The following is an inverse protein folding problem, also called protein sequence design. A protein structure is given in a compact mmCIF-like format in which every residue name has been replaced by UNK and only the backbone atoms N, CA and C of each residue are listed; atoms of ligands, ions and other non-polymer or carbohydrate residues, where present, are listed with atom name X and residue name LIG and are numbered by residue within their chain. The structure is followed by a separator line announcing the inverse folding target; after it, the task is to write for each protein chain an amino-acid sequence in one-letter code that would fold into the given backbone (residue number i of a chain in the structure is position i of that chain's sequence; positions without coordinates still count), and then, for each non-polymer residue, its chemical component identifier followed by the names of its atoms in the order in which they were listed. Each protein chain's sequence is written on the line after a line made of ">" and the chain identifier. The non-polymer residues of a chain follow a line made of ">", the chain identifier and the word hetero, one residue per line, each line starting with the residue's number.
data_IF_217589092744
#
_entry.id   IF_217589092744
#
_cell.length_a   1.000
_cell.length_b   1.000
_cell.length_c   1.000
_cell.angle_alpha   90.00
_cell.angle_beta   90.00
_cell.angle_gamma   90.00
#
_symmetry.space_group_name_H-M   'P 1'
#
loop_
_entity.id
_entity.type
_entity.pdbx_description
1 polymer ?
#
# COMPACT_ATOMS: atom_id res chain seq x y z
N UNK A 1 -37.73 3.87 -23.44
CA UNK A 1 -36.28 3.48 -24.79
C UNK A 1 -35.53 2.69 -24.44
N UNK A 2 -35.54 1.13 -25.29
CA UNK A 2 -34.78 0.16 -24.89
C UNK A 2 -32.96 1.01 -25.56
N UNK A 3 -31.95 0.89 -24.11
CA UNK A 3 -30.54 1.16 -25.03
C UNK A 3 -29.87 -0.03 -25.69
N UNK A 4 -29.76 0.26 -26.67
CA UNK A 4 -29.07 -1.10 -27.09
C UNK A 4 -26.97 -0.62 -26.75
N UNK A 5 -26.98 -1.22 -25.66
CA UNK A 5 -25.57 -1.32 -25.20
C UNK A 5 -24.86 -1.91 -26.41
N UNK A 6 -23.13 -1.10 -26.31
CA UNK A 6 -22.51 -1.27 -27.01
C UNK A 6 -22.08 -2.83 -27.56
N UNK A 7 -21.61 -2.73 -28.74
CA UNK A 7 -20.89 -4.15 -29.31
C UNK A 7 -19.80 -4.45 -29.41
N UNK A 8 -18.68 -4.03 -28.07
CA UNK A 8 -17.47 -4.03 -27.89
C UNK A 8 -16.98 -5.55 -28.53
N UNK A 9 -16.58 -5.62 -29.60
CA UNK A 9 -15.64 -6.22 -30.60
C UNK A 9 -14.41 -6.66 -29.60
N UNK A 10 -14.07 -7.93 -29.45
CA UNK A 10 -12.66 -8.56 -28.81
C UNK A 10 -11.84 -8.85 -30.14
N UNK A 11 -10.81 -8.97 -30.23
CA UNK A 11 -9.93 -9.38 -31.12
C UNK A 11 -9.94 -11.46 -30.87
N UNK A 12 -10.98 -11.85 -32.09
CA UNK A 12 -10.82 -13.32 -32.17
C UNK A 12 -9.46 -14.24 -31.88
N UNK A 13 -9.34 -15.13 -31.41
CA UNK A 13 -8.20 -16.47 -31.35
C UNK A 13 -7.62 -16.47 -32.71
N UNK A 14 -6.10 -16.16 -32.74
CA UNK A 14 -5.90 -16.31 -34.43
C UNK A 14 -5.73 -18.18 -34.92
N UNK A 15 -6.12 -18.51 -35.81
CA UNK A 15 -6.71 -19.91 -35.79
C UNK A 15 -5.37 -20.63 -36.05
N UNK A 16 -5.54 -21.70 -35.23
CA UNK A 16 -4.56 -22.28 -34.74
C UNK A 16 -3.90 -22.64 -33.59
N UNK A 17 -4.22 -21.72 -32.22
CA UNK A 17 -4.02 -21.27 -31.42
C UNK A 17 -4.88 -21.75 -30.24
N UNK A 18 -3.91 -22.89 -29.32
CA UNK A 18 -5.06 -23.47 -28.95
C UNK A 18 -4.68 -22.73 -27.14
N UNK A 19 -6.28 -22.41 -26.67
CA UNK A 19 -5.91 -21.63 -25.38
C UNK A 19 -5.81 -20.48 -25.14
N UNK A 20 -6.76 -19.92 -26.05
CA UNK A 20 -6.48 -18.44 -25.88
C UNK A 20 -7.50 -17.91 -25.33
N UNK A 21 -7.91 -16.87 -24.02
CA UNK A 21 -9.10 -16.71 -23.14
C UNK A 21 -10.21 -16.10 -23.76
N UNK A 22 -11.37 -16.66 -23.22
CA UNK A 22 -12.65 -15.89 -24.15
C UNK A 22 -13.09 -14.74 -22.81
N UNK A 23 -12.37 -13.57 -23.77
CA UNK A 23 -12.33 -12.60 -23.13
C UNK A 23 -13.87 -11.59 -23.28
N UNK A 24 -14.92 -12.35 -24.24
CA UNK A 24 -16.49 -11.93 -24.23
C UNK A 24 -17.44 -12.60 -22.84
N UNK A 25 -17.18 -13.63 -23.00
CA UNK A 25 -17.50 -14.39 -21.60
C UNK A 25 -16.97 -13.79 -20.31
N UNK A 26 -15.71 -13.86 -20.38
CA UNK A 26 -15.20 -13.38 -19.08
C UNK A 26 -15.45 -11.57 -18.89
N UNK A 27 -16.17 -10.90 -19.63
CA UNK A 27 -16.55 -9.96 -19.77
C UNK A 27 -17.95 -9.75 -19.26
N UNK A 28 -18.92 -10.51 -20.48
CA UNK A 28 -20.11 -10.97 -19.42
C UNK A 28 -20.62 -11.72 -18.42
N UNK A 29 -19.20 -12.32 -17.34
CA UNK A 29 -19.42 -12.48 -15.82
C UNK A 29 -18.98 -11.43 -15.21
N UNK A 30 -18.87 -10.25 -15.25
CA UNK A 30 -18.63 -9.24 -14.73
C UNK A 30 -19.59 -8.35 -14.85
N UNK A 31 -20.35 -7.88 -16.35
CA UNK A 31 -21.01 -7.03 -16.58
C UNK A 31 -21.80 -6.19 -15.79
N UNK A 32 -22.63 -7.16 -14.90
CA UNK A 32 -22.98 -6.81 -13.62
C UNK A 32 -22.74 -6.40 -12.50
N UNK A 33 -21.47 -5.87 -12.55
CA UNK A 33 -20.60 -5.14 -11.62
C UNK A 33 -20.85 -3.65 -12.20
N UNK A 34 -21.15 -3.09 -12.89
CA UNK A 34 -21.35 -2.06 -13.54
C UNK A 34 -22.62 -1.88 -13.61
N UNK A 35 -22.75 -0.10 -13.23
CA UNK A 35 -23.68 0.66 -13.43
C UNK A 35 -24.37 0.50 -14.98
N UNK A 36 -25.95 0.73 -15.73
CA UNK A 36 -25.93 0.58 -17.23
C UNK A 36 -24.78 1.73 -17.47
N UNK A 37 -25.40 3.10 -17.46
CA UNK A 37 -24.77 3.95 -17.53
C UNK A 37 -22.64 4.21 -17.51
N UNK A 38 -22.33 3.15 -17.36
CA UNK A 38 -21.02 2.95 -17.17
C UNK A 38 -20.84 1.58 -18.03
N UNK A 39 -21.49 0.75 -18.52
CA UNK A 39 -20.95 -0.52 -19.20
C UNK A 39 -19.97 -0.59 -20.19
N UNK A 40 -20.54 0.16 -21.34
CA UNK A 40 -19.60 0.88 -22.76
C UNK A 40 -18.38 1.20 -21.70
N UNK A 41 -18.06 2.06 -21.04
CA UNK A 41 -16.80 2.63 -20.53
C UNK A 41 -15.83 1.72 -20.10
N UNK A 42 -16.99 0.81 -18.94
CA UNK A 42 -15.89 -0.59 -18.18
C UNK A 42 -15.48 -1.65 -19.51
N UNK A 43 -16.12 -1.58 -20.32
CA UNK A 43 -16.03 -2.46 -21.70
C UNK A 43 -14.97 -2.06 -21.96
N UNK A 44 -14.57 -0.77 -22.46
CA UNK A 44 -13.81 -0.17 -23.33
C UNK A 44 -12.32 -0.76 -22.51
N UNK A 45 -12.50 0.16 -21.06
CA UNK A 45 -11.29 -0.36 -20.21
C UNK A 45 -11.07 -1.77 -20.11
N UNK A 46 -11.97 -2.67 -19.86
CA UNK A 46 -11.45 -4.09 -19.80
C UNK A 46 -11.01 -4.76 -21.15
N UNK A 47 -11.29 -3.90 -22.09
CA UNK A 47 -11.28 -4.48 -23.49
C UNK A 47 -9.50 -4.15 -23.65
N UNK A 48 -8.89 -2.33 -23.63
CA UNK A 48 -8.09 -2.37 -23.38
C UNK A 48 -6.88 -2.75 -22.97
N UNK A 49 -7.60 -3.19 -21.41
CA UNK A 49 -6.28 -3.71 -20.22
C UNK A 49 -5.81 -5.30 -20.66
N UNK A 50 -6.75 -6.10 -21.05
CA UNK A 50 -6.30 -7.53 -21.68
C UNK A 50 -5.73 -7.13 -23.31
N UNK A 51 -6.57 -6.53 -24.10
CA UNK A 51 -6.18 -7.21 -25.40
C UNK A 51 -6.01 -5.00 -25.61
N UNK A 52 -4.87 -4.50 -24.76
CA UNK A 52 -3.66 -3.56 -25.07
C UNK A 52 -3.64 -3.41 -26.84
N UNK A 53 -3.82 -2.01 -27.29
CA UNK A 53 -3.29 -1.75 -29.04
C UNK A 53 -1.65 -1.74 -28.76
N UNK A 54 -1.13 -2.15 -30.26
CA UNK A 54 0.27 -2.10 -30.41
C UNK A 54 1.04 -0.56 -29.79
N UNK A 55 2.10 -0.43 -28.91
CA UNK A 55 2.90 0.67 -28.01
C UNK A 55 2.24 1.26 -27.42
N UNK A 56 1.17 0.66 -26.81
CA UNK A 56 0.48 0.79 -25.36
C UNK A 56 1.28 0.99 -24.26
N UNK A 57 1.28 1.64 -23.50
CA UNK A 57 2.71 1.68 -22.41
C UNK A 57 1.72 1.64 -21.19
N UNK A 58 2.50 0.30 -20.52
CA UNK A 58 2.33 -0.27 -19.16
C UNK A 58 1.17 0.85 -18.29
N UNK A 59 1.93 2.09 -17.66
CA UNK A 59 0.86 2.99 -17.19
C UNK A 59 -0.41 3.49 -17.75
N UNK A 60 -0.23 3.75 -19.27
CA UNK A 60 -1.39 4.17 -19.62
C UNK A 60 -2.43 2.60 -19.55
N UNK A 61 -2.00 1.53 -19.50
CA UNK A 61 -2.83 -0.29 -19.33
C UNK A 61 -2.96 -0.01 -18.08
N UNK A 62 -2.60 0.45 -16.91
CA UNK A 62 -3.05 0.32 -15.40
C UNK A 62 -4.04 1.41 -15.52
N UNK A 63 -3.49 2.71 -15.66
CA UNK A 63 -4.82 3.46 -15.71
C UNK A 63 -6.27 2.70 -16.68
N UNK A 64 -6.45 1.83 -17.22
CA UNK A 64 -7.63 1.77 -17.47
C UNK A 64 -8.04 0.14 -16.67
N UNK A 65 -7.14 -0.56 -16.01
CA UNK A 65 -7.67 -1.33 -14.84
C UNK A 65 -7.97 -0.23 -13.82
N UNK A 66 -7.47 0.65 -13.11
CA UNK A 66 -7.96 1.21 -12.36
C UNK A 66 -8.98 2.08 -12.70
N UNK A 67 -9.84 2.51 -13.81
CA UNK A 67 -10.79 3.31 -13.95
C UNK A 67 -11.82 2.39 -14.20
N UNK A 68 -11.43 0.68 -14.50
CA UNK A 68 -12.36 -0.08 -14.89
C UNK A 68 -12.99 -0.58 -12.84
N UNK A 69 -11.87 -0.78 -12.17
CA UNK A 69 -12.25 -0.84 -10.80
C UNK A 69 -12.96 0.14 -10.21
N UNK A 70 -12.60 1.48 -10.76
CA UNK A 70 -13.50 2.68 -10.10
C UNK A 70 -14.51 2.85 -10.82
N UNK A 71 -15.55 2.09 -12.17
CA UNK A 71 -16.50 2.43 -12.69
C UNK A 71 -17.51 0.63 -11.81
N UNK A 72 -16.63 0.22 -11.22
CA UNK A 72 -17.08 -1.10 -10.48
C UNK A 72 -18.25 -0.39 -9.65
N UNK A 73 -19.13 -1.26 -9.19
CA UNK A 73 -20.01 -0.76 -7.85
C UNK A 73 -19.10 -1.08 -6.59
N UNK A 74 -19.24 -0.01 -5.51
CA UNK A 74 -18.64 -0.05 -4.43
C UNK A 74 -18.49 -1.50 -3.76
N UNK A 75 -19.40 -2.47 -3.83
CA UNK A 75 -19.06 -4.10 -3.02
C UNK A 75 -18.48 -4.81 -4.30
N UNK A 76 -17.83 -4.40 -5.52
CA UNK A 76 -16.90 -5.13 -5.94
C UNK A 76 -15.65 -4.47 -6.63
N UNK A 77 -15.01 -3.12 -5.99
CA UNK A 77 -14.19 -2.65 -6.34
C UNK A 77 -13.24 -3.77 -5.50
N UNK A 78 -13.05 -4.42 -4.27
CA UNK A 78 -12.26 -5.23 -3.45
C UNK A 78 -11.42 -6.26 -4.41
N UNK A 79 -12.44 -7.24 -5.66
CA UNK A 79 -12.37 -7.84 -6.53
C UNK A 79 -11.05 -7.32 -7.66
N UNK A 80 -11.32 -6.51 -7.98
CA UNK A 80 -9.52 -5.47 -8.14
C UNK A 80 -8.73 -5.33 -7.67
N UNK A 81 -7.93 -6.58 -7.87
CA UNK A 81 -6.09 -5.98 -6.83
C UNK A 81 -5.43 -5.52 -7.93
N UNK A 82 -4.39 -4.81 -7.55
CA UNK A 82 -3.36 -4.72 -8.53
C UNK A 82 -2.29 -5.01 -7.27
N UNK A 83 -1.22 -5.05 -7.33
CA UNK A 83 -0.53 -5.91 -5.86
C UNK A 83 1.17 -5.49 -6.63
N UNK A 84 1.98 -4.53 -5.77
CA UNK A 84 3.74 -3.92 -6.03
C UNK A 84 4.42 -5.03 -5.46
N UNK A 85 4.96 -5.82 -6.16
CA UNK A 85 5.84 -6.93 -6.21
C UNK A 85 7.63 -6.09 -5.63
N UNK A 86 7.78 -6.24 -4.60
CA UNK A 86 8.67 -5.19 -3.99
C UNK A 86 10.30 -5.41 -4.63
N UNK A 87 10.96 -4.73 -4.91
CA UNK A 87 12.30 -4.74 -5.51
C UNK A 87 12.03 -5.65 -7.06
N UNK A 88 11.79 -5.30 -7.86
CA UNK A 88 11.51 -6.36 -9.29
C UNK A 88 10.68 -4.94 -9.92
N UNK A 89 10.09 -4.06 -9.67
CA UNK A 89 9.04 -3.20 -10.52
C UNK A 89 8.04 -3.63 -10.53
N UNK A 90 7.47 -4.81 -10.76
CA UNK A 90 6.70 -5.70 -11.64
C UNK A 90 5.61 -5.48 -10.40
N UNK A 91 3.80 -5.06 -11.19
CA UNK A 91 3.00 -5.04 -10.36
C UNK A 91 2.09 -6.33 -11.20
N UNK A 92 1.28 -6.95 -10.36
CA UNK A 92 0.72 -7.97 -10.76
C UNK A 92 -1.08 -7.57 -10.39
N UNK A 93 -1.86 -7.25 -11.65
CA UNK A 93 -3.27 -7.09 -11.86
C UNK A 93 -4.21 -8.38 -11.82
N UNK A 94 -5.20 -8.69 -11.02
CA UNK A 94 -6.15 -9.68 -11.17
C UNK A 94 -7.24 -9.04 -11.27
N UNK A 95 -8.41 -9.81 -11.48
CA UNK A 95 -9.91 -9.62 -11.48
C UNK A 95 -10.22 -11.03 -10.93
N UNK A 96 -10.87 -11.21 -9.42
CA UNK A 96 -11.22 -12.14 -8.63
C UNK A 96 -13.05 -12.21 -8.80
N UNK A 97 -13.37 -12.79 -9.92
CA UNK A 97 -14.60 -13.46 -9.57
C UNK A 97 -14.86 -14.85 -8.89
N UNK A 98 -15.51 -14.73 -8.22
CA UNK A 98 -15.69 -15.59 -6.49
C UNK A 98 -16.39 -16.75 -7.49
N UNK A 99 -16.16 -17.23 -8.60
CA UNK A 99 -16.32 -18.76 -9.40
C UNK A 99 -15.70 -18.97 -10.28
N UNK A 100 -14.58 -19.68 -9.66
CA UNK A 100 -13.06 -19.78 -10.12
C UNK A 100 -12.38 -18.65 -10.69
N UNK A 101 -11.37 -18.13 -10.49
CA UNK A 101 -10.69 -16.89 -10.91
C UNK A 101 -10.21 -17.38 -12.68
N UNK A 102 -11.12 -17.22 -13.17
CA UNK A 102 -11.11 -17.77 -14.25
C UNK A 102 -9.94 -16.28 -15.61
N UNK A 103 -10.07 -15.13 -14.85
CA UNK A 103 -8.87 -14.03 -15.28
C UNK A 103 -7.80 -14.05 -15.25
N UNK A 104 -6.79 -14.40 -16.60
CA UNK A 104 -5.38 -14.26 -16.18
C UNK A 104 -5.34 -13.08 -15.55
N UNK A 105 -3.99 -12.90 -14.77
CA UNK A 105 -3.52 -11.79 -14.06
C UNK A 105 -2.44 -11.10 -15.28
N UNK A 106 -2.51 -9.90 -15.11
CA UNK A 106 -1.67 -9.19 -16.49
C UNK A 106 -0.30 -8.50 -14.91
N UNK A 107 0.91 -8.72 -15.30
CA UNK A 107 1.92 -8.42 -15.09
C UNK A 107 2.20 -6.94 -15.97
N UNK A 108 2.73 -5.60 -15.21
CA UNK A 108 2.58 -4.99 -15.94
C UNK A 108 4.16 -3.85 -15.36
N UNK A 109 5.27 -3.93 -15.74
CA UNK A 109 6.73 -3.39 -15.49
C UNK A 109 6.15 -1.77 -15.80
N UNK A 110 6.66 -1.37 -14.25
CA UNK A 110 6.37 -0.16 -13.85
C UNK A 110 7.78 0.71 -13.05
N UNK A 111 8.32 1.95 -13.07
CA UNK A 111 8.87 2.54 -12.15
C UNK A 111 8.14 2.42 -10.63
N UNK A 112 8.60 2.95 -9.48
CA UNK A 112 8.50 3.57 -8.65
C UNK A 112 7.02 4.58 -8.63
N UNK A 113 7.80 5.69 -9.30
CA UNK A 113 7.24 7.14 -10.01
C UNK A 113 5.90 7.03 -10.56
N UNK A 114 6.03 5.84 -11.75
CA UNK A 114 4.86 6.01 -12.52
C UNK A 114 3.67 4.99 -11.97
N UNK A 115 4.12 4.18 -11.04
CA UNK A 115 3.20 3.31 -9.70
C UNK A 115 2.69 4.61 -9.43
N UNK A 116 3.21 5.36 -8.56
CA UNK A 116 2.53 6.05 -7.44
C UNK A 116 2.05 7.57 -8.32
N UNK A 117 2.22 8.25 -9.61
CA UNK A 117 1.78 8.44 -10.12
C UNK A 117 0.06 8.63 -10.78
N UNK A 118 0.22 6.49 -11.36
CA UNK A 118 -0.87 6.20 -11.92
C UNK A 118 -2.05 5.94 -10.81
N UNK A 119 -1.63 5.70 -9.38
CA UNK A 119 -2.77 5.35 -8.75
C UNK A 119 -3.12 6.70 -7.85
N UNK A 120 -2.44 7.75 -7.89
CA UNK A 120 -3.11 9.28 -7.58
C UNK A 120 -4.00 10.11 -8.53
N UNK A 121 -3.94 9.75 -10.25
CA UNK A 121 -4.83 10.72 -11.15
C UNK A 121 -6.00 10.45 -10.69
N UNK A 122 -6.72 10.79 -9.50
CA UNK A 122 -8.39 10.17 -9.18
C UNK A 122 -9.25 11.36 -9.26
N UNK A 123 -8.64 12.46 -8.77
CA UNK A 123 -9.21 13.99 -8.22
C UNK A 123 -8.89 14.98 -9.32
N UNK A 124 -8.81 14.98 -10.82
CA UNK A 124 -8.62 16.23 -11.67
C UNK A 124 -9.24 16.05 -13.06
N UNK A 125 -10.74 15.80 -12.42
CA UNK A 125 -11.21 15.82 -13.74
C UNK A 125 -12.86 16.30 -13.34
N UNK A 126 -13.39 17.46 -12.42
CA UNK A 126 -14.06 18.71 -13.08
C UNK A 126 -13.97 19.98 -12.73
N UNK A 127 -13.44 20.88 -13.41
CA UNK A 127 -13.46 22.25 -12.85
C UNK A 127 -13.63 23.32 -14.42
N UNK A 128 -13.88 24.17 -14.92
CA UNK A 128 -13.57 24.63 -15.98
C UNK A 128 -12.28 25.50 -15.51
N UNK A 129 -11.95 26.45 -16.70
CA UNK A 129 -10.83 26.89 -16.59
C UNK A 129 -11.09 28.45 -15.78
N UNK A 130 -10.42 29.27 -14.99
CA UNK A 130 -10.13 31.09 -15.37
C UNK A 130 -8.51 30.92 -15.76
N UNK A 131 -8.54 32.52 -15.96
CA UNK A 131 -7.50 32.75 -16.77
C UNK A 131 -6.21 34.07 -16.29
N UNK A 132 -5.48 34.53 -16.27
CA UNK A 132 -4.67 35.28 -16.29
C UNK A 132 -4.41 35.94 -14.89
N UNK A 133 -2.88 36.01 -14.80
CA UNK A 133 -2.46 37.24 -14.05
C UNK A 133 -0.71 37.14 -14.38
N UNK A 134 0.11 38.39 -15.15
CA UNK A 134 1.15 37.93 -14.98
C UNK A 134 2.02 38.70 -14.19
N UNK A 135 3.14 38.94 -13.99
CA UNK A 135 4.88 39.43 -13.22
C UNK A 135 4.22 39.41 -11.33
N UNK A 136 5.21 39.56 -11.24
CA UNK A 136 6.45 40.08 -10.83
C UNK A 136 8.01 39.92 -10.79
N UNK A 137 8.75 40.49 -11.58
CA UNK A 137 10.63 40.19 -11.08
C UNK A 137 10.09 41.27 -9.61
N UNK A 138 11.70 41.20 -8.91
CA UNK A 138 13.07 40.50 -8.79
C UNK A 138 13.69 40.66 -7.44
N UNK A 139 14.67 40.32 -6.91
CA UNK A 139 15.88 40.20 -7.52
C UNK A 139 17.07 39.57 -6.65
N UNK A 140 18.23 39.53 -6.99
CA UNK A 140 19.51 39.13 -6.33
C UNK A 140 19.87 38.71 -5.32
N UNK A 141 20.92 37.49 -4.73
CA UNK A 141 22.10 37.32 -4.68
C UNK A 141 22.59 36.70 -4.57
N UNK A 142 24.19 36.83 -4.83
CA UNK A 142 25.23 36.55 -4.94
C UNK A 142 25.25 34.54 -4.82
N UNK A 143 25.53 33.94 -6.49
CA UNK A 143 26.16 32.37 -6.04
C UNK A 143 27.56 32.69 -5.79
N UNK A 144 27.84 31.89 -4.51
CA UNK A 144 29.20 30.83 -4.66
C UNK A 144 28.80 29.74 -4.75
N UNK A 145 29.81 28.42 -5.03
CA UNK A 145 29.25 27.11 -5.19
C UNK A 145 29.99 26.24 -4.12
N UNK A 146 29.89 25.03 -4.13
CA UNK A 146 30.93 24.02 -3.93
C UNK A 146 30.50 23.73 -2.08
N UNK A 147 29.52 23.06 -1.47
CA UNK A 147 28.95 22.31 -0.36
C UNK A 147 27.93 21.42 -0.46
N UNK A 148 28.59 20.00 -0.85
CA UNK A 148 27.46 18.77 -0.57
C UNK A 148 26.63 18.90 0.89
N UNK A 149 25.70 19.53 1.01
CA UNK A 149 24.80 19.68 2.13
C UNK A 149 24.16 18.70 2.57
N UNK A 150 25.02 17.83 3.77
CA UNK A 150 24.23 16.47 3.57
C UNK A 150 22.55 17.08 4.44
N UNK A 151 21.83 16.81 3.91
CA UNK A 151 20.28 16.64 4.44
C UNK A 151 20.09 16.81 5.81
N UNK A 152 19.14 17.91 6.34
CA UNK A 152 19.40 18.09 7.89
C UNK A 152 18.73 16.22 8.40
N UNK A 153 19.22 15.59 9.20
CA UNK A 153 19.10 14.51 9.89
C UNK A 153 17.67 15.11 10.48
N UNK A 154 16.45 14.78 10.03
CA UNK A 154 15.49 15.06 10.83
C UNK A 154 15.60 14.70 12.13
N UNK A 155 14.48 15.30 13.08
CA UNK A 155 14.16 14.86 14.46
C UNK A 155 13.66 13.64 14.84
N UNK A 156 14.09 12.94 15.74
CA UNK A 156 13.23 11.39 16.25
C UNK A 156 12.14 11.67 16.18
N UNK A 157 11.79 10.70 16.41
CA UNK A 157 9.56 10.58 16.33
C UNK A 157 9.62 10.24 18.22
N UNK A 158 8.76 11.90 18.52
CA UNK A 158 8.31 11.89 19.69
C UNK A 158 7.12 11.01 20.21
N UNK A 159 6.89 11.35 21.62
CA UNK A 159 5.32 10.52 22.24
C UNK A 159 4.11 11.04 21.48
N UNK A 160 4.25 12.39 21.91
CA UNK A 160 2.99 13.39 21.21
C UNK A 160 3.15 13.38 19.35
N UNK A 161 4.00 13.65 18.64
CA UNK A 161 3.91 12.52 17.31
C UNK A 161 3.30 11.47 17.04
N UNK A 162 3.72 10.19 17.48
CA UNK A 162 2.93 8.98 17.24
C UNK A 162 1.62 9.04 17.85
N UNK A 163 1.39 9.80 19.24
CA UNK A 163 0.24 10.19 19.38
C UNK A 163 -0.86 11.14 18.64
N UNK A 164 -0.19 12.10 18.29
CA UNK A 164 -1.14 12.86 16.94
C UNK A 164 -1.14 11.81 15.87
N UNK A 165 -0.22 11.06 15.14
CA UNK A 165 -0.39 10.43 14.23
C UNK A 165 -1.74 9.15 14.12
N UNK A 166 -1.70 8.82 15.62
CA UNK A 166 -3.05 7.71 16.09
C UNK A 166 -4.18 8.62 15.76
N UNK A 167 -4.39 9.56 16.42
CA UNK A 167 -5.25 10.19 16.38
C UNK A 167 -6.30 11.27 15.35
N UNK A 168 -5.30 11.55 13.87
CA UNK A 168 -6.25 11.30 12.69
C UNK A 168 -6.94 10.72 12.09
N UNK A 169 -8.04 11.15 11.61
CA UNK A 169 -9.29 10.24 10.91
C UNK A 169 -8.12 9.44 9.83
N UNK A 170 -9.10 8.17 9.48
CA UNK A 170 -8.36 7.59 7.92
C UNK A 170 -8.09 8.44 6.84
N UNK A 171 -9.28 9.77 6.90
CA UNK A 171 -9.12 10.58 5.56
C UNK A 171 -8.29 11.62 5.77
N UNK A 172 -8.03 12.12 7.14
CA UNK A 172 -6.78 13.17 7.74
C UNK A 172 -5.66 12.47 7.33
N UNK A 173 -5.17 10.91 7.65
CA UNK A 173 -4.36 10.18 7.03
C UNK A 173 -3.92 10.07 5.35
N UNK A 174 -5.14 10.02 4.29
CA UNK A 174 -4.99 10.12 3.08
C UNK A 174 -4.58 11.82 2.47
N UNK A 175 -5.20 12.56 3.12
CA UNK A 175 -5.26 13.89 3.13
C UNK A 175 -3.66 14.75 3.30
N UNK A 176 -3.42 14.10 4.31
CA UNK A 176 -1.72 14.37 4.41
C UNK A 176 -0.51 13.39 3.82
N UNK A 177 -0.76 12.63 2.63
CA UNK A 177 -0.07 11.83 1.81
C UNK A 177 0.45 10.84 2.56
N UNK A 178 0.11 10.03 3.84
CA UNK A 178 0.36 9.25 4.67
C UNK A 178 1.26 9.43 5.34
N UNK A 179 1.62 8.31 6.52
CA UNK A 179 3.07 8.90 7.53
C UNK A 179 4.46 9.65 6.88
N UNK A 180 4.48 9.21 5.58
CA UNK A 180 6.11 9.37 5.20
C UNK A 180 5.67 11.11 4.70
N UNK A 181 5.26 11.67 4.14
CA UNK A 181 5.06 13.04 3.86
C UNK A 181 4.82 13.78 4.98
N UNK A 182 3.68 13.22 5.70
CA UNK A 182 3.25 13.79 7.22
C UNK A 182 4.59 14.01 8.22
N UNK A 183 5.70 12.54 7.79
CA UNK A 183 6.76 13.02 9.07
C UNK A 183 7.54 14.18 8.44
N UNK A 184 7.40 14.36 6.91
CA UNK A 184 8.40 15.17 6.09
C UNK A 184 8.20 17.15 6.68
N UNK A 185 6.72 16.93 6.57
CA UNK A 185 6.61 18.38 7.18
C UNK A 185 5.97 18.42 8.27
N UNK A 186 6.77 17.39 9.68
CA UNK A 186 7.11 17.86 11.09
C UNK A 186 8.15 18.06 10.99
N UNK A 187 9.27 17.74 10.04
CA UNK A 187 10.15 17.52 9.71
C UNK A 187 10.95 16.09 10.99
N UNK A 188 10.27 15.62 10.71
CA UNK A 188 10.15 14.25 11.49
C UNK A 188 11.80 13.11 10.44
N UNK A 189 12.03 12.57 11.31
CA UNK A 189 12.99 10.93 10.19
C UNK A 189 12.47 10.44 10.19
N UNK A 190 12.58 10.04 8.67
CA UNK A 190 11.91 9.15 8.30
C UNK A 190 12.33 7.75 9.01
N UNK A 191 13.25 7.31 9.12
CA UNK A 191 13.70 5.91 9.67
C UNK A 191 13.23 5.85 10.98
N UNK A 192 13.36 7.09 11.68
CA UNK A 192 12.71 7.14 13.24
C UNK A 192 10.62 7.19 13.15
N UNK A 193 10.40 7.45 12.42
CA UNK A 193 8.78 7.70 11.93
C UNK A 193 8.47 6.10 11.24
N UNK A 194 9.37 5.53 10.31
CA UNK A 194 8.59 4.34 10.03
C UNK A 194 9.12 3.31 10.75
N UNK A 195 9.85 3.24 11.86
CA UNK A 195 9.92 2.54 12.84
C UNK A 195 8.31 2.50 14.08
N UNK A 196 7.74 3.19 13.85
CA UNK A 196 6.63 4.05 14.73
C UNK A 196 5.12 4.10 14.21
N UNK A 197 5.42 4.08 13.01
CA UNK A 197 3.79 4.78 11.74
C UNK A 197 3.23 3.90 11.04
N UNK A 198 2.38 3.83 10.36
CA UNK A 198 2.07 2.85 9.88
C UNK A 198 0.93 3.73 8.78
N UNK A 199 0.54 3.06 7.49
CA UNK A 199 -0.51 4.35 6.86
C UNK A 199 -2.22 4.36 7.46
N UNK A 200 -1.98 3.61 8.59
CA UNK A 200 -3.95 3.03 9.21
C UNK A 200 -3.75 3.52 10.47
N UNK A 201 -2.47 3.86 11.22
CA UNK A 201 -1.92 4.22 12.43
C UNK A 201 -0.74 3.81 13.02
N UNK A 202 -0.50 2.77 13.51
CA UNK A 202 1.18 2.56 14.33
C UNK A 202 1.33 0.95 13.86
N UNK A 203 2.90 1.16 14.15
CA UNK A 203 3.64 -0.10 14.53
C UNK A 203 3.38 -1.02 16.27
N UNK A 204 3.59 -2.42 16.14
CA UNK A 204 3.75 -2.53 17.31
C UNK A 204 4.55 -2.04 18.21
N UNK A 205 5.50 -1.35 17.56
CA UNK A 205 6.72 -0.43 18.15
C UNK A 205 6.31 1.38 18.76
N UNK A 206 5.42 1.30 17.80
CA UNK A 206 4.38 2.85 18.27
C UNK A 206 3.59 2.52 19.18
N UNK A 207 2.72 1.41 19.02
CA UNK A 207 1.82 1.74 20.24
C UNK A 207 2.85 1.06 21.80
N UNK A 208 3.50 0.66 21.56
CA UNK A 208 4.39 0.44 22.81
C UNK A 208 5.20 1.72 23.11
N UNK A 209 5.17 2.41 22.34
CA UNK A 209 6.23 3.75 22.66
C UNK A 209 4.94 4.98 23.51
N UNK A 210 3.65 4.63 22.80
CA UNK A 210 2.81 5.04 23.40
C UNK A 210 1.82 4.92 24.70
N UNK A 211 1.98 3.15 25.03
CA UNK A 211 1.84 3.02 26.85
C UNK A 211 2.48 3.86 27.63
N UNK A 212 2.20 4.03 28.75
CA UNK A 212 2.45 5.16 30.10
C UNK A 212 3.72 3.90 30.17
N UNK A 213 4.67 4.92 31.21
CA UNK A 213 5.89 4.16 31.64
C UNK A 213 5.64 2.87 32.03
N UNK A 214 5.05 3.15 32.96
CA UNK A 214 4.26 1.74 34.21
C UNK A 214 3.72 0.43 33.29
N UNK A 215 2.97 0.88 32.28
CA UNK A 215 2.66 -0.40 31.45
C UNK A 215 4.16 -0.75 30.53
N UNK A 216 4.74 -0.33 30.86
CA UNK A 216 6.26 -1.19 29.18
C UNK A 216 6.81 -1.92 29.39
N UNK A 217 6.54 -2.44 30.52
CA UNK A 217 7.30 -3.26 31.32
C UNK A 217 9.13 -3.38 31.40
N UNK A 218 9.73 -4.65 32.11
CA UNK A 218 11.22 -4.18 32.02
C UNK A 218 11.68 -4.47 31.15
N UNK A 219 13.09 -4.29 30.82
CA UNK A 219 14.02 -4.96 29.97
C UNK A 219 14.28 -6.52 30.36
N UNK A 220 14.53 -7.04 29.20
CA UNK A 220 14.45 -8.22 29.75
C UNK A 220 15.69 -8.20 29.58
N UNK A 221 15.97 -9.60 31.23
CA UNK A 221 17.29 -9.79 31.51
C UNK A 221 17.82 -11.04 30.83
N UNK A 222 19.55 -11.54 31.03
CA UNK A 222 19.55 -12.52 30.55
C UNK A 222 19.56 -13.79 31.27
N UNK A 223 19.02 -14.10 32.32
CA UNK A 223 18.18 -14.84 33.15
C UNK A 223 16.97 -15.03 32.82
N UNK A 224 16.23 -14.06 31.81
CA UNK A 224 15.08 -14.52 31.58
C UNK A 224 15.18 -15.16 29.81
N UNK A 225 15.88 -14.66 29.71
CA UNK A 225 16.43 -15.18 27.97
C UNK A 225 17.02 -16.91 28.28
N UNK A 226 17.63 -16.98 29.46
CA UNK A 226 17.87 -18.51 29.54
C UNK A 226 16.77 -18.94 29.96
N UNK A 227 15.68 -18.43 30.91
CA UNK A 227 14.70 -19.39 31.22
C UNK A 227 14.02 -20.00 29.99
N UNK A 228 13.81 -18.59 29.28
CA UNK A 228 12.66 -19.42 27.43
C UNK A 228 13.75 -19.62 27.04
N UNK A 229 15.22 -19.71 26.58
CA UNK A 229 16.07 -20.73 25.91
C UNK A 229 15.40 -22.24 26.45
N UNK A 230 15.62 -22.41 27.72
CA UNK A 230 15.29 -24.12 28.70
C UNK A 230 13.73 -24.55 28.26
N UNK A 231 12.94 -23.98 28.28
CA UNK A 231 11.16 -23.84 28.23
C UNK A 231 11.41 -25.08 27.54
N UNK A 232 10.76 -26.34 27.43
CA UNK A 232 10.91 -27.38 26.44
C UNK A 232 9.60 -26.97 25.62
N UNK A 233 9.32 -27.03 24.63
CA UNK A 233 8.59 -26.88 23.54
C UNK A 233 6.99 -26.41 23.61
N UNK A 234 6.38 -27.62 24.68
CA UNK A 234 5.27 -27.84 24.63
C UNK A 234 4.78 -26.62 25.70
N UNK A 235 5.74 -26.14 26.83
CA UNK A 235 5.31 -25.66 28.04
C UNK A 235 5.81 -24.35 27.80
N UNK A 236 6.38 -24.02 26.07
CA UNK A 236 6.37 -22.65 25.45
C UNK A 236 4.36 -22.54 24.53
N UNK A 237 4.09 -23.88 23.98
CA UNK A 237 3.08 -23.34 23.66
C UNK A 237 1.90 -23.32 25.01
N UNK A 238 1.90 -23.99 25.94
CA UNK A 238 1.27 -23.76 26.91
C UNK A 238 1.39 -22.43 27.56
N UNK A 239 2.30 -21.85 27.77
CA UNK A 239 2.59 -20.43 28.03
C UNK A 239 1.86 -19.62 27.36
N UNK A 240 1.23 -19.66 26.17
CA UNK A 240 0.64 -18.56 25.21
C UNK A 240 1.70 -18.28 23.98
N UNK A 241 3.03 -19.12 23.95
CA UNK A 241 4.26 -18.41 23.10
C UNK A 241 4.85 -17.23 24.03
N UNK A 242 5.74 -16.72 23.71
CA UNK A 242 6.66 -15.63 24.17
C UNK A 242 6.10 -14.70 24.64
N UNK A 243 4.89 -13.93 24.06
CA UNK A 243 4.18 -12.87 24.12
C UNK A 243 3.42 -12.58 25.10
N UNK A 244 2.86 -13.90 25.29
CA UNK A 244 1.97 -13.97 26.45
C UNK A 244 2.90 -14.11 27.99
N UNK A 245 3.96 -15.30 27.86
CA UNK A 245 5.07 -15.76 28.77
C UNK A 245 6.00 -13.86 29.27
N UNK A 246 6.03 -13.15 28.31
CA UNK A 246 7.28 -11.79 28.53
C UNK A 246 5.67 -11.18 29.43
N UNK A 247 4.68 -10.98 28.74
CA UNK A 247 3.90 -10.16 29.92
C UNK A 247 3.43 -10.59 31.45
N UNK A 248 3.15 -11.84 31.27
CA UNK A 248 3.17 -12.31 32.79
C UNK A 248 4.51 -12.26 33.64
N UNK A 249 5.79 -12.19 32.83
CA UNK A 249 6.74 -12.00 33.66
C UNK A 249 7.10 -10.25 33.29
N UNK A 250 6.31 -9.30 33.14
CA UNK A 250 5.62 -8.35 33.38
C UNK A 250 6.93 -7.44 32.23
N UNK A 251 7.84 -8.42 31.30
CA UNK A 251 8.96 -7.86 30.53
C UNK A 251 8.37 -7.03 29.36
N UNK A 252 8.73 -5.91 28.89
CA UNK A 252 8.45 -5.21 28.08
C UNK A 252 8.85 -6.21 26.70
N UNK A 253 7.28 -6.01 25.81
CA UNK A 253 7.21 -6.77 24.69
C UNK A 253 8.31 -5.79 23.74
N UNK A 254 8.85 -5.19 23.62
CA UNK A 254 10.44 -4.77 22.93
C UNK A 254 10.99 -5.11 22.89
N UNK A 255 11.55 -5.65 24.50
CA UNK A 255 13.00 -6.25 24.79
C UNK A 255 12.53 -7.62 24.32
N UNK A 256 11.65 -8.15 25.06
CA UNK A 256 11.03 -9.51 24.72
C UNK A 256 11.39 -10.19 23.07
N UNK A 257 10.62 -9.34 22.20
CA UNK A 257 10.69 -9.28 20.64
C UNK A 257 12.11 -9.29 20.39
N UNK A 258 13.15 -8.37 20.83
CA UNK A 258 14.24 -7.97 20.31
C UNK A 258 15.15 -9.68 20.72
N UNK A 259 15.16 -10.51 21.83
CA UNK A 259 15.59 -11.72 22.05
C UNK A 259 14.78 -12.77 21.70
N UNK A 260 13.76 -12.85 22.20
CA UNK A 260 12.97 -14.54 22.06
C UNK A 260 12.14 -14.47 20.64
N UNK A 261 11.58 -16.04 20.58
CA UNK A 261 11.21 -16.12 19.28
C UNK A 261 10.08 -17.56 19.63
N UNK A 262 9.40 -18.07 19.24
CA UNK A 262 8.20 -19.20 18.87
C UNK A 262 9.04 -20.66 19.63
N UNK A 263 10.55 -20.10 18.93
CA UNK A 263 10.58 -21.89 19.10
C UNK A 263 11.91 -21.72 20.13
N UNK A 264 12.29 -20.50 20.35
CA UNK A 264 13.65 -20.50 21.30
C UNK A 264 14.16 -18.86 21.45
N UNK A 265 15.10 -18.64 20.73
CA UNK A 265 15.59 -17.15 20.78
C UNK A 265 16.27 -16.00 19.55
N UNK A 266 16.77 -15.22 19.11
CA UNK A 266 16.89 -14.66 18.09
C UNK A 266 18.38 -14.49 18.10
N UNK A 267 18.90 -13.90 17.07
CA UNK A 267 20.40 -13.71 17.02
C UNK A 267 21.00 -12.76 17.82
N UNK A 268 19.99 -11.89 18.84
CA UNK A 268 20.55 -11.45 19.81
C UNK A 268 19.86 -11.72 21.25
N UNK A 269 19.49 -12.52 21.49
CA UNK A 269 19.15 -13.83 22.71
C UNK A 269 20.22 -14.62 23.24
N UNK A 270 20.73 -15.13 21.65
CA UNK A 270 21.44 -16.24 21.73
C UNK A 270 22.67 -16.35 22.26
#
# INVERSE_FOLDING_TARGET
>A
MRGIGAVIHFRSPTPGSTSAPDFSGMWSSIRDWFALSAQDEAAQCFRVFYQPDEGMSPPNRLKHFLRLKALASPGRQANFTAERIPGTGETICMIASGKNSDFPSVTLHLSDQEWHSTQHQKEAVDSPRSSVSDDNQTATVTGTGGSVEARPKGAPITRTQIQAWQELSPEAKRETGGWKVWAQSQGINIGSAGACLTHTGLTPKGTIRLQPPEERGSSITNAQIQVWRDLPQEAKREAGGWKVWAQTQGISINSACACLTHTGLTPRGA
#
